data_IF_115823295113
#
_entry.id   IF_115823295113
#
_cell.length_a   1.000
_cell.length_b   1.000
_cell.length_c   1.000
_cell.angle_alpha   90.00
_cell.angle_beta   90.00
_cell.angle_gamma   90.00
#
_symmetry.space_group_name_H-M   'P 1'
#
loop_
_entity.id
_entity.type
_entity.pdbx_description
1 polymer ?
#
# COMPACT_ATOMS: atom_id res chain seq x y z
N UNK A 1 -10.30 -14.45 11.88
CA UNK A 1 -8.79 -14.70 11.50
C UNK A 1 -8.16 -12.79 10.78
N UNK A 2 -7.08 -12.37 11.10
CA UNK A 2 -6.93 -10.95 10.57
C UNK A 2 -6.00 -11.52 9.86
N UNK A 3 -6.31 -10.05 8.97
CA UNK A 3 -5.62 -9.97 7.76
C UNK A 3 -4.35 -8.71 7.30
N UNK A 4 -3.57 -8.55 6.67
CA UNK A 4 -3.10 -7.26 6.15
C UNK A 4 -3.23 -7.75 4.86
N UNK A 5 -3.49 -6.33 3.95
CA UNK A 5 -3.56 -5.67 2.80
C UNK A 5 -2.36 -4.52 2.41
N UNK A 6 -1.43 -5.12 1.39
CA UNK A 6 -0.86 -4.18 0.89
C UNK A 6 -0.59 -3.84 -0.29
N UNK A 7 -1.34 -2.67 -0.72
CA UNK A 7 -1.54 -1.86 -1.96
C UNK A 7 -0.14 -1.23 -2.48
N UNK A 8 0.34 -1.36 -3.70
CA UNK A 8 1.87 -0.59 -4.55
C UNK A 8 1.26 -0.27 -5.13
N UNK A 9 0.88 1.15 -5.36
CA UNK A 9 0.24 1.70 -6.91
C UNK A 9 1.60 2.26 -7.58
N UNK A 10 1.92 1.76 -9.00
CA UNK A 10 2.85 2.17 -9.15
C UNK A 10 4.54 2.35 -8.51
N UNK A 11 4.60 1.74 -7.47
CA UNK A 11 5.00 1.39 -6.47
C UNK A 11 7.13 1.84 -7.14
N UNK A 12 7.29 1.34 -8.10
CA UNK A 12 8.52 1.82 -9.45
C UNK A 12 8.54 2.72 -10.63
N UNK A 13 7.16 2.69 -10.59
CA UNK A 13 6.86 3.71 -12.11
C UNK A 13 7.76 4.59 -11.98
N UNK A 14 8.10 4.97 -13.11
CA UNK A 14 8.82 5.76 -13.97
C UNK A 14 10.36 6.66 -13.39
N UNK A 15 10.97 6.24 -13.23
CA UNK A 15 12.26 6.22 -12.40
C UNK A 15 13.01 7.20 -13.07
N UNK A 16 12.64 7.53 -14.54
CA UNK A 16 13.27 8.94 -14.60
C UNK A 16 12.76 10.34 -13.89
N UNK A 17 11.13 9.93 -13.75
CA UNK A 17 10.70 11.40 -13.49
C UNK A 17 10.48 11.19 -11.82
N UNK A 18 11.01 10.27 -10.71
CA UNK A 18 11.48 10.42 -9.90
C UNK A 18 12.85 10.79 -9.52
N UNK A 19 12.94 11.09 -7.85
CA UNK A 19 13.84 11.91 -7.01
C UNK A 19 14.37 10.32 -6.35
N UNK A 20 15.98 9.89 -6.83
CA UNK A 20 16.54 9.13 -6.77
C UNK A 20 16.34 8.91 -4.87
N UNK A 21 16.71 9.58 -4.37
CA UNK A 21 16.62 9.32 -2.92
C UNK A 21 15.03 8.85 -2.19
N UNK A 22 14.41 9.71 -3.03
CA UNK A 22 12.77 9.31 -2.57
C UNK A 22 12.66 7.67 -2.50
N UNK A 23 13.41 7.30 -4.37
CA UNK A 23 13.19 6.07 -4.13
C UNK A 23 13.71 5.70 -3.56
N UNK A 24 14.91 5.25 -3.05
CA UNK A 24 15.81 4.73 -2.02
C UNK A 24 14.91 4.36 -0.66
N UNK A 25 14.46 5.77 -0.47
CA UNK A 25 13.99 5.64 1.02
C UNK A 25 12.87 4.58 0.76
N UNK A 26 11.92 4.48 -0.20
CA UNK A 26 10.78 3.96 -0.62
C UNK A 26 11.00 2.30 -0.62
N UNK A 27 12.22 2.26 -0.91
CA UNK A 27 13.01 0.93 -0.91
C UNK A 27 13.27 -0.04 0.27
N UNK A 28 13.51 1.01 0.96
CA UNK A 28 14.23 0.56 2.15
C UNK A 28 13.02 0.27 3.41
N UNK A 29 11.66 1.30 3.00
CA UNK A 29 10.58 1.24 3.89
C UNK A 29 9.89 0.02 3.71
N UNK A 30 10.27 -0.55 2.19
CA UNK A 30 9.51 -1.50 1.75
C UNK A 30 10.15 -3.15 2.33
N UNK A 31 11.60 -2.94 2.19
CA UNK A 31 11.77 -4.07 2.51
C UNK A 31 11.87 -4.33 3.99
N UNK A 32 11.98 -3.15 4.77
CA UNK A 32 11.70 -3.27 6.13
C UNK A 32 10.58 -3.47 6.58
N UNK A 33 8.93 -3.50 5.69
CA UNK A 33 7.59 -3.85 5.92
C UNK A 33 7.53 -5.23 5.67
N UNK A 34 8.45 -5.78 4.29
CA UNK A 34 8.50 -7.28 4.62
C UNK A 34 9.19 -7.88 5.65
N UNK A 35 10.18 -7.56 6.07
CA UNK A 35 11.05 -8.31 7.25
C UNK A 35 10.43 -8.20 8.46
N UNK A 36 9.35 -7.27 8.75
CA UNK A 36 8.46 -7.15 9.58
C UNK A 36 7.13 -8.12 9.68
N UNK A 37 6.81 -8.09 8.21
CA UNK A 37 5.94 -9.25 7.64
C UNK A 37 5.97 -10.83 7.66
N UNK A 38 7.09 -10.80 7.72
CA UNK A 38 7.47 -12.23 7.33
C UNK A 38 7.57 -13.19 9.12
N UNK A 39 7.18 -12.51 10.16
CA UNK A 39 6.58 -13.16 11.37
C UNK A 39 5.05 -12.84 11.27
N UNK A 40 4.67 -11.96 10.61
CA UNK A 40 3.45 -11.85 10.62
C UNK A 40 2.50 -12.47 9.62
N UNK A 41 1.03 -13.70 10.07
CA UNK A 41 0.36 -14.90 9.14
C UNK A 41 -0.49 -13.78 8.17
N UNK A 42 -1.00 -14.52 7.26
CA UNK A 42 -2.06 -13.47 6.39
C UNK A 42 -1.85 -12.48 5.61
N UNK A 43 -0.67 -12.31 5.25
CA UNK A 43 -0.40 -10.92 4.16
C UNK A 43 -0.79 -10.86 2.37
N UNK A 44 -1.51 -10.63 2.07
CA UNK A 44 -1.69 -10.04 0.80
C UNK A 44 -0.96 -9.05 0.32
N UNK A 45 -0.28 -8.96 -0.84
CA UNK A 45 0.49 -7.36 -0.93
C UNK A 45 -0.17 -7.49 -3.03
N UNK A 46 -1.07 -7.02 -2.87
CA UNK A 46 -1.99 -6.26 -4.59
C UNK A 46 -0.02 -5.31 -5.06
N UNK A 47 -0.03 -5.48 -5.77
CA UNK A 47 1.30 -4.50 -7.07
C UNK A 47 0.83 -4.52 -8.56
N UNK A 48 0.72 -3.09 -8.89
CA UNK A 48 0.66 -2.62 -10.10
C UNK A 48 2.23 -2.65 -11.02
N UNK A 49 2.09 -4.02 -11.26
CA UNK A 49 3.83 -4.11 -12.28
C UNK A 49 3.44 -3.72 -13.60
N UNK A 50 2.96 -2.87 -13.88
CA UNK A 50 2.42 -2.23 -15.75
C UNK A 50 4.10 -2.24 -16.33
N UNK A 51 4.81 -1.29 -14.95
CA UNK A 51 6.40 -1.12 -15.40
C UNK A 51 7.09 -1.91 -14.35
N UNK A 52 8.00 -2.74 -15.61
CA UNK A 52 8.98 -4.10 -14.61
C UNK A 52 10.02 -3.30 -14.01
N UNK A 53 10.52 -3.29 -12.63
CA UNK A 53 11.74 -2.76 -12.09
C UNK A 53 12.59 -4.10 -11.36
N UNK A 54 13.96 -4.12 -11.87
CA UNK A 54 14.37 -5.24 -11.11
C UNK A 54 14.12 -4.89 -9.35
N UNK A 55 14.22 -4.58 -9.06
CA UNK A 55 13.96 -4.09 -7.57
C UNK A 55 12.34 -4.62 -7.62
N UNK A 56 12.03 -4.28 -7.76
CA UNK A 56 10.44 -4.73 -7.84
C UNK A 56 10.16 -6.47 -7.56
N UNK A 57 11.02 -7.22 -9.14
CA UNK A 57 11.20 -8.39 -9.31
C UNK A 57 12.13 -9.12 -7.74
N UNK A 58 12.69 -8.31 -7.40
CA UNK A 58 13.72 -9.13 -6.33
C UNK A 58 12.97 -9.17 -5.22
N UNK A 59 11.82 -8.08 -4.51
CA UNK A 59 10.95 -7.63 -3.80
C UNK A 59 9.74 -9.04 -4.08
N UNK A 60 9.01 -9.58 -4.98
CA UNK A 60 8.13 -10.30 -5.59
C UNK A 60 8.86 -11.91 -4.77
N UNK A 61 10.19 -12.05 -5.36
CA UNK A 61 10.91 -13.45 -5.21
C UNK A 61 11.20 -13.66 -3.32
N UNK A 62 11.63 -12.13 -2.92
CA UNK A 62 11.52 -12.32 -1.65
C UNK A 62 10.50 -12.89 -0.92
N UNK A 63 9.20 -12.16 -1.17
CA UNK A 63 8.19 -12.49 -1.03
C UNK A 63 7.42 -13.89 -0.78
N UNK A 64 7.75 -14.58 -2.21
CA UNK A 64 7.39 -15.73 -2.57
C UNK A 64 7.71 -16.74 -1.49
N UNK A 65 9.14 -16.48 -1.12
CA UNK A 65 9.65 -17.46 -0.66
C UNK A 65 9.56 -17.58 0.65
N UNK A 66 9.46 -16.09 1.81
CA UNK A 66 8.47 -16.29 2.69
C UNK A 66 7.65 -17.34 3.16
N UNK A 67 6.99 -18.08 2.26
CA UNK A 67 5.69 -18.62 2.29
C UNK A 67 4.08 -18.24 3.26
N UNK A 68 4.43 -17.02 3.58
CA UNK A 68 3.58 -15.98 4.64
C UNK A 68 2.85 -14.83 3.59
N UNK A 69 3.59 -15.02 2.98
CA UNK A 69 3.05 -13.25 1.52
C UNK A 69 2.71 -14.36 0.57
N UNK A 70 1.38 -13.32 -0.10
CA UNK A 70 0.84 -13.71 -1.45
C UNK A 70 1.00 -12.27 -2.04
N UNK A 71 1.86 -12.23 -3.31
CA UNK A 71 2.12 -11.91 -3.94
C UNK A 71 1.19 -11.79 -5.43
N UNK A 72 -0.20 -10.57 -5.29
CA UNK A 72 -0.97 -10.14 -6.36
C UNK A 72 -0.63 -9.12 -7.18
N UNK A 73 -0.42 -9.53 -9.13
CA UNK A 73 0.10 -8.68 -10.10
C UNK A 73 -1.90 -8.22 -9.91
N UNK A 74 -1.58 -6.80 -9.90
CA UNK A 74 -3.20 -6.48 -10.96
C UNK A 74 -2.58 -4.93 -11.75
N UNK A 75 -3.67 -5.75 -12.78
CA UNK A 75 -3.72 -4.06 -14.14
C UNK A 75 -5.12 -3.67 -14.26
N UNK A 76 -5.68 -2.53 -13.75
CA UNK A 76 -6.77 -1.93 -13.30
C UNK A 76 -7.93 -2.77 -13.37
N UNK A 77 -7.99 -3.86 -12.60
CA UNK A 77 -9.01 -4.85 -12.04
C UNK A 77 -9.62 -3.90 -11.02
N UNK A 78 -11.08 -3.81 -10.73
CA UNK A 78 -11.65 -3.77 -9.70
C UNK A 78 -11.87 -3.80 -8.74
N UNK A 79 -11.84 -3.33 -7.69
CA UNK A 79 -11.72 -3.72 -6.06
C UNK A 79 -12.37 -5.18 -5.89
N UNK A 80 -13.63 -4.35 -5.94
CA UNK A 80 -14.96 -5.59 -5.85
C UNK A 80 -14.29 -7.04 -6.67
N UNK A 81 -13.90 -7.25 -7.70
CA UNK A 81 -13.53 -8.09 -8.17
C UNK A 81 -12.44 -9.22 -7.68
N UNK A 82 -11.36 -7.87 -7.32
CA UNK A 82 -10.37 -8.30 -6.39
C UNK A 82 -10.60 -9.22 -5.28
N UNK A 83 -11.81 -8.60 -4.44
CA UNK A 83 -12.50 -9.21 -3.09
C UNK A 83 -13.37 -10.25 -3.68
N UNK A 84 -14.15 -10.33 -4.41
CA UNK A 84 -15.04 -11.43 -5.03
C UNK A 84 -14.00 -12.66 -5.53
N UNK A 85 -13.58 -12.49 -6.57
CA UNK A 85 -12.83 -13.86 -7.36
C UNK A 85 -11.54 -14.06 -6.11
N UNK A 86 -10.59 -13.42 -5.99
CA UNK A 86 -9.18 -13.83 -5.14
C UNK A 86 -9.84 -13.97 -3.24
N UNK A 87 -9.38 -15.43 -3.90
CA UNK A 87 -9.27 -16.05 -1.90
C UNK A 87 -8.33 -15.42 -1.74
N UNK A 88 -7.69 -15.84 -0.19
CA UNK A 88 -6.39 -15.42 0.22
C UNK A 88 -6.09 -17.38 -0.05
N UNK A 89 -4.63 -17.44 -0.55
CA UNK A 89 -4.54 -18.63 -0.68
C UNK A 89 -3.96 -19.34 0.35
N UNK A 90 -3.55 -18.73 1.68
CA UNK A 90 -3.33 -18.99 3.10
C UNK A 90 -4.48 -19.53 3.91
N UNK A 91 -5.85 -18.94 3.54
CA UNK A 91 -7.32 -19.25 4.16
C UNK A 91 -8.05 -19.60 3.51
N UNK A 92 -7.90 -20.07 2.22
CA UNK A 92 -9.31 -20.20 1.00
C UNK A 92 -10.33 -19.67 1.19
N UNK A 93 -10.70 -18.18 1.90
CA UNK A 93 -11.46 -17.40 2.70
C UNK A 93 -11.52 -15.67 1.92
N UNK A 94 -12.91 -15.57 1.78
CA UNK A 94 -12.74 -14.32 0.44
C UNK A 94 -11.99 -13.14 2.13
N UNK A 95 -11.53 -12.45 1.79
CA UNK A 95 -11.21 -11.58 2.14
C UNK A 95 -12.16 -9.77 2.43
N UNK A 96 -13.24 -10.42 3.20
CA UNK A 96 -14.54 -9.60 3.01
C UNK A 96 -15.11 -8.83 3.80
N UNK A 97 -14.04 -8.43 5.53
CA UNK A 97 -14.86 -7.89 6.50
C UNK A 97 -13.73 -7.14 6.68
N UNK A 98 -14.26 -5.78 6.74
CA UNK A 98 -13.28 -4.47 6.99
C UNK A 98 -13.04 -4.68 8.68
N UNK A 99 -13.87 -5.37 9.72
CA UNK A 99 -13.02 -5.19 10.80
C UNK A 99 -11.95 -6.30 11.36
N UNK A 100 -11.73 -6.89 10.31
CA UNK A 100 -10.33 -7.83 10.59
C UNK A 100 -9.41 -7.26 9.43
N UNK A 101 -9.98 -6.40 8.60
CA UNK A 101 -8.63 -6.13 7.76
C UNK A 101 -8.02 -4.89 7.63
N UNK A 102 -6.81 -5.31 7.75
CA UNK A 102 -5.79 -4.13 7.98
C UNK A 102 -5.43 -3.48 6.46
N UNK A 103 -5.85 -2.27 6.03
CA UNK A 103 -5.22 -2.19 4.48
C UNK A 103 -4.43 -1.05 4.44
N UNK A 104 -3.00 -1.10 4.22
CA UNK A 104 -1.79 -0.43 3.91
C UNK A 104 -1.57 -0.35 2.41
N UNK A 105 -1.59 1.24 2.13
CA UNK A 105 -1.60 1.43 0.84
C UNK A 105 -0.08 2.62 0.44
N UNK A 106 0.32 2.61 -0.36
CA UNK A 106 1.94 2.87 -0.54
C UNK A 106 1.79 3.06 -1.78
N UNK A 107 2.88 3.69 -2.70
CA UNK A 107 3.44 4.50 -4.49
C UNK A 107 3.54 5.55 -4.65
N UNK A 108 2.84 5.52 -5.80
CA UNK A 108 2.65 6.99 -6.79
C UNK A 108 1.45 7.05 -7.56
N UNK A 109 0.72 8.04 -7.20
CA UNK A 109 0.67 9.64 -7.31
C UNK A 109 0.32 9.78 -5.98
N UNK A 110 0.34 10.32 -4.97
CA UNK A 110 0.47 10.43 -3.61
C UNK A 110 -0.91 11.32 -3.82
N UNK A 111 -0.99 12.42 -4.06
CA UNK A 111 -2.69 12.85 -4.47
C UNK A 111 -3.60 12.03 -5.36
N UNK A 112 -3.13 11.43 -5.67
CA UNK A 112 -3.78 10.96 -7.17
C UNK A 112 -4.25 9.45 -7.01
N UNK A 113 -3.38 9.08 -7.98
CA UNK A 113 -3.56 7.22 -7.53
C UNK A 113 -3.99 6.47 -6.24
N UNK A 114 -3.21 7.15 -5.61
CA UNK A 114 -3.41 6.65 -4.15
C UNK A 114 -4.38 7.09 -3.40
N UNK A 115 -5.03 8.28 -3.67
CA UNK A 115 -6.16 9.03 -2.92
C UNK A 115 -7.77 8.82 -3.13
N UNK A 116 -7.82 9.13 -4.70
CA UNK A 116 -9.05 8.56 -5.47
C UNK A 116 -8.86 8.32 -6.73
N UNK A 117 -7.91 7.87 -7.58
CA UNK A 117 -7.86 8.27 -8.92
C UNK A 117 -7.96 6.46 -9.78
N UNK A 118 -7.47 5.33 -8.87
CA UNK A 118 -7.23 4.25 -9.07
C UNK A 118 -8.38 3.37 -8.09
N UNK A 119 -8.33 2.22 -8.73
CA UNK A 119 -9.43 1.09 -8.32
C UNK A 119 -9.27 0.44 -7.22
N UNK A 120 -7.84 0.80 -6.69
CA UNK A 120 -7.77 0.09 -5.13
C UNK A 120 -6.80 1.70 -4.67
N UNK A 121 -7.82 2.83 -4.46
CA UNK A 121 -7.31 4.19 -3.89
C UNK A 121 -7.68 4.19 -3.02
N UNK A 122 -7.81 4.87 -1.60
CA UNK A 122 -7.84 4.87 -0.69
C UNK A 122 -9.66 5.12 -0.67
N UNK A 123 -10.08 6.01 -1.58
CA UNK A 123 -11.39 6.31 -1.38
C UNK A 123 -12.19 5.25 -1.78
N UNK A 124 -11.69 3.90 -2.83
CA UNK A 124 -11.96 3.19 -2.76
C UNK A 124 -12.36 2.09 -1.93
N UNK A 125 -11.61 1.97 -0.76
CA UNK A 125 -11.44 1.07 0.17
C UNK A 125 -12.22 1.68 1.22
N UNK A 126 -12.21 2.94 1.80
CA UNK A 126 -12.98 3.86 2.51
C UNK A 126 -14.44 3.45 1.97
N UNK A 127 -14.84 3.53 0.93
CA UNK A 127 -16.03 3.76 0.46
C UNK A 127 -16.92 2.12 0.31
N UNK A 128 -16.04 0.78 0.69
CA UNK A 128 -16.07 -0.43 1.25
C UNK A 128 -15.94 -0.46 3.17
N UNK A 129 -16.22 0.35 3.64
CA UNK A 129 -15.98 0.64 5.02
C UNK A 129 -14.32 -0.40 5.71
N UNK A 130 -13.51 -0.23 5.20
CA UNK A 130 -12.23 -0.43 5.66
C UNK A 130 -11.53 0.54 5.70
N UNK A 131 -10.69 0.27 7.23
CA UNK A 131 -9.73 0.96 7.64
C UNK A 131 -8.32 0.73 6.59
N UNK A 132 -7.95 2.29 6.34
CA UNK A 132 -6.53 2.36 5.78
C UNK A 132 -5.76 3.00 6.20
N UNK A 133 -4.36 2.40 6.24
CA UNK A 133 -3.00 3.27 6.46
C UNK A 133 -2.18 3.61 5.33
N UNK A 134 -1.73 4.65 5.44
CA UNK A 134 -1.17 5.20 4.08
C UNK A 134 0.61 5.19 4.67
N UNK A 135 1.31 4.89 4.71
CA UNK A 135 2.88 5.25 4.77
C UNK A 135 3.72 6.02 3.83
N UNK A 136 3.64 7.67 4.45
CA UNK A 136 4.29 8.78 3.97
C UNK A 136 5.68 8.50 3.13
N UNK A 137 6.13 7.39 3.98
CA UNK A 137 7.71 7.46 3.40
C UNK A 137 7.94 6.45 2.64
N UNK A 138 6.61 5.50 1.88
CA UNK A 138 6.71 4.78 1.28
C UNK A 138 5.88 5.51 -0.02
N UNK A 139 5.43 6.73 -0.11
CA UNK A 139 4.64 7.04 -0.97
C UNK A 139 5.61 8.22 -1.69
N UNK A 140 5.13 9.13 -2.94
CA UNK A 140 6.28 9.58 -3.73
C UNK A 140 4.86 10.14 -4.90
N UNK A 141 5.51 11.62 -5.26
CA UNK A 141 4.94 11.96 -6.39
C UNK A 141 5.54 12.53 -7.56
N UNK A 142 5.16 12.58 -9.16
CA UNK A 142 6.13 12.99 -9.74
C UNK A 142 6.96 13.88 -9.72
N UNK A 143 8.55 14.21 -9.75
CA UNK A 143 8.97 15.19 -10.26
C UNK A 143 8.25 16.18 -12.04
N UNK A 144 7.89 17.36 -11.30
CA UNK A 144 7.75 18.45 -12.57
C UNK A 144 8.25 19.32 -12.64
N UNK A 145 8.89 19.92 -14.03
CA UNK A 145 9.75 20.84 -14.07
C UNK A 145 10.32 21.68 -13.51
N UNK A 146 11.07 21.80 -12.36
CA UNK A 146 12.10 22.45 -11.16
C UNK A 146 11.97 22.27 -9.77
N UNK A 147 10.51 22.04 -9.51
CA UNK A 147 10.14 21.36 -8.50
C UNK A 147 10.85 19.96 -7.58
N UNK A 148 11.52 20.58 -6.50
CA UNK A 148 12.30 19.02 -6.16
C UNK A 148 11.55 18.39 -5.68
N UNK A 149 11.58 16.54 -5.49
CA UNK A 149 10.85 15.69 -5.06
C UNK A 149 10.11 15.94 -3.68
N UNK A 150 11.23 16.37 -2.98
CA UNK A 150 10.74 16.74 -1.50
C UNK A 150 9.73 17.73 -1.14
N UNK A 151 9.73 18.66 -1.66
CA UNK A 151 8.88 19.76 -1.88
C UNK A 151 7.24 19.39 -2.19
N UNK A 152 7.29 19.02 -3.34
CA UNK A 152 6.30 18.04 -4.38
C UNK A 152 6.19 16.78 -3.18
N UNK A 153 6.37 16.30 -2.50
CA UNK A 153 5.90 15.13 -1.73
C UNK A 153 4.82 15.85 -0.42
N UNK A 154 5.75 17.30 0.26
CA UNK A 154 5.11 17.25 1.30
C UNK A 154 3.45 18.51 0.67
N UNK A 155 3.71 18.91 -0.66
CA UNK A 155 2.34 19.68 -0.95
C UNK A 155 1.23 18.60 -1.56
N UNK A 156 2.12 17.34 -1.93
CA UNK A 156 0.74 16.35 -1.95
C UNK A 156 0.31 15.77 -0.94
N UNK A 157 1.19 15.17 0.37
CA UNK A 157 0.79 14.92 1.77
C UNK A 157 -0.33 16.04 2.06
N UNK A 158 -0.24 17.38 2.05
CA UNK A 158 -0.90 18.65 2.49
C UNK A 158 -2.21 18.19 1.88
N UNK A 159 -2.49 18.23 0.66
CA UNK A 159 -3.30 17.22 -0.37
C UNK A 159 -4.12 16.84 0.06
N UNK A 160 -3.61 15.28 0.38
CA UNK A 160 -4.09 14.22 1.12
C UNK A 160 -4.63 14.55 2.22
N UNK A 161 -4.24 15.36 3.22
CA UNK A 161 -4.62 15.26 4.53
C UNK A 161 -5.91 16.66 4.35
N UNK A 162 -5.72 17.38 3.66
CA UNK A 162 -7.20 17.99 3.67
C UNK A 162 -8.46 17.39 2.59
N UNK A 163 -8.41 16.45 1.61
CA UNK A 163 -9.23 15.84 1.08
C UNK A 163 -9.64 14.29 2.45
N UNK A 164 -8.83 14.42 2.83
CA UNK A 164 -9.39 13.06 3.97
C UNK A 164 -10.38 13.77 5.06
N UNK A 165 -9.79 15.09 5.71
CA UNK A 165 -10.79 16.17 5.81
C UNK A 165 -11.69 16.45 5.57
N UNK A 166 -12.00 16.56 4.37
CA UNK A 166 -13.32 17.79 3.80
C UNK A 166 -13.99 16.61 3.50
N UNK A 167 -13.72 14.89 3.45
CA UNK A 167 -14.99 14.21 3.17
C UNK A 167 -14.79 13.51 4.28
N UNK A 168 -14.71 13.73 5.28
CA UNK A 168 -15.29 13.04 6.75
C UNK A 168 -14.33 11.78 6.83
N UNK A 169 -13.00 11.43 6.35
CA UNK A 169 -12.18 10.18 6.25
C UNK A 169 -11.26 9.88 7.68
N UNK A 170 -11.78 10.97 8.53
CA UNK A 170 -10.27 10.87 8.95
C UNK A 170 -10.07 10.23 10.42
N UNK A 171 -11.47 9.24 10.68
CA UNK A 171 -11.40 8.10 11.60
C UNK A 171 -11.42 7.07 10.92
N UNK A 172 -11.25 6.81 9.25
CA UNK A 172 -10.95 5.54 8.53
C UNK A 172 -9.80 5.64 7.82
N UNK A 173 -8.78 7.06 7.63
CA UNK A 173 -7.58 7.00 7.12
C UNK A 173 -6.89 7.55 8.12
N UNK A 174 -5.46 6.33 8.25
CA UNK A 174 -4.60 7.19 9.27
C UNK A 174 -3.05 7.18 8.51
N UNK A 175 -2.64 8.24 8.76
CA UNK A 175 -1.61 9.03 7.56
C UNK A 175 -0.40 7.95 8.56
N UNK A 176 0.56 7.71 8.64
CA UNK A 176 1.62 7.17 9.17
C UNK A 176 3.12 7.68 8.73
N UNK A 177 3.95 7.81 9.36
CA UNK A 177 5.09 8.33 8.44
C UNK A 177 6.13 7.35 7.98
N UNK A 178 5.91 6.22 8.94
CA UNK A 178 7.49 5.16 8.56
C UNK A 178 6.63 4.06 8.75
N UNK A 179 7.31 3.20 8.42
CA UNK A 179 6.85 1.71 8.29
C UNK A 179 6.97 1.05 9.89
N UNK A 180 7.45 1.54 10.36
CA UNK A 180 7.80 1.42 12.04
C UNK A 180 6.39 1.43 12.94
N UNK A 181 5.63 2.70 12.37
CA UNK A 181 4.54 3.21 12.95
C UNK A 181 3.17 2.30 12.73
N UNK A 182 3.31 1.49 11.11
CA UNK A 182 2.10 0.87 10.92
C UNK A 182 1.47 -0.04 12.02
N UNK A 183 0.23 0.00 12.11
CA UNK A 183 -0.09 -1.09 12.55
C UNK A 183 -0.75 -2.67 12.12
N UNK A 184 0.14 -3.88 12.64
CA UNK A 184 0.16 -5.14 11.97
C UNK A 184 -0.59 -5.75 12.59
N UNK A 185 -1.64 -6.33 12.07
CA UNK A 185 -2.64 -7.65 12.54
C UNK A 185 -1.96 -8.86 12.51
N UNK A 186 -1.92 -9.24 13.87
CA UNK A 186 -1.35 -10.97 14.41
C UNK A 186 -2.73 -11.66 14.50
N UNK A 187 -2.42 -12.78 13.94
CA UNK A 187 -3.53 -14.10 14.30
C UNK A 187 -2.98 -14.42 15.64
N UNK A 188 -1.55 -14.17 16.29
CA UNK A 188 -1.38 -15.26 17.35
C UNK A 188 -1.44 -14.60 18.54
N UNK A 189 -1.84 -12.68 18.66
CA UNK A 189 -2.20 -12.41 19.46
C UNK A 189 -3.48 -12.37 20.46
N UNK A 190 -4.71 -13.29 19.68
CA UNK A 190 -5.45 -14.35 20.40
C UNK A 190 -5.29 -14.86 21.52
N UNK A 191 -4.29 -15.35 21.96
CA UNK A 191 -3.51 -16.43 22.70
C UNK A 191 -3.62 -15.58 24.47
N UNK A 192 -3.57 -14.17 24.65
CA UNK A 192 -3.56 -13.44 25.77
C UNK A 192 -4.51 -13.50 26.44
#
# INVERSE_FOLDING_TARGET
MYYNIIVLHHFYGYPALMDKTANDIRYAQLLHLLTILSGVSNTVIFCNTKIQDERMNAIKDISKNEGRLVWIDYEDDSLEYLLSKRKCALSKRPIHNPSNTNVIIAGTNTAGCILYNSELSVKKWTDLDFNVQVCLSMCADYQDGGINGAEKNQKAAVRFYRYIKNHNLISKVDMVYDANHLELRNNDDRLG
#
